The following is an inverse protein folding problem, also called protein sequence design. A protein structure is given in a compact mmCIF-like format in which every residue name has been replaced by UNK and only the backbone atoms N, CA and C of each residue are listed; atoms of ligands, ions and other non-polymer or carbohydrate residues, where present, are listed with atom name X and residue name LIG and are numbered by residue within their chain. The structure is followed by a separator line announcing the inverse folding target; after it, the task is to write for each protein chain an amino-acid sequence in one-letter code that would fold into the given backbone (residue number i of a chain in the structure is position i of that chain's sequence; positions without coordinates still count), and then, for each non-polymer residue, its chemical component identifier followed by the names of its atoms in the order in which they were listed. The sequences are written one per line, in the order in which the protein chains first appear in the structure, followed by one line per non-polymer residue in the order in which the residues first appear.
data_IF_049120894717
#
_entry.id   IF_049120894717
#
_cell.length_a   1.000
_cell.length_b   1.000
_cell.length_c   1.000
_cell.angle_alpha   90.00
_cell.angle_beta   90.00
_cell.angle_gamma   90.00
#
_symmetry.space_group_name_H-M   'P 1'
#
loop_
_entity.id
_entity.type
_entity.pdbx_description
1 polymer ?
#
# COMPACT_ATOMS: atom_id res chain seq x y z
N UNK A 1 25.68 -15.79 -13.13
CA UNK A 1 25.21 -14.44 -14.04
C UNK A 1 24.18 -14.77 -14.77
N UNK A 2 23.53 -13.57 -14.84
CA UNK A 2 22.11 -14.02 -15.76
C UNK A 2 21.91 -12.16 -16.41
N UNK A 3 20.95 -12.61 -17.91
CA UNK A 3 21.13 -11.25 -18.36
C UNK A 3 19.44 -11.28 -18.75
N UNK A 4 18.71 -10.56 -18.63
CA UNK A 4 16.86 -10.10 -18.85
C UNK A 4 17.24 -9.36 -20.28
N UNK A 5 16.12 -9.51 -21.35
CA UNK A 5 15.96 -9.03 -22.57
C UNK A 5 14.95 -8.73 -22.27
N UNK A 6 14.16 -7.65 -23.30
CA UNK A 6 13.06 -7.13 -23.60
C UNK A 6 12.10 -6.79 -22.36
N UNK A 7 12.55 -6.62 -21.11
CA UNK A 7 12.34 -5.63 -19.99
C UNK A 7 12.89 -4.71 -19.37
N UNK A 8 13.68 -4.17 -19.09
CA UNK A 8 13.81 -2.53 -18.90
C UNK A 8 14.27 -1.78 -19.84
N UNK A 9 15.31 -2.84 -21.20
CA UNK A 9 16.06 -2.40 -22.48
C UNK A 9 14.97 -2.21 -23.54
N UNK A 10 13.53 -2.40 -22.85
CA UNK A 10 12.29 -2.09 -23.64
C UNK A 10 12.08 -0.91 -24.18
N UNK A 11 11.36 0.00 -25.84
CA UNK A 11 11.30 1.16 -25.65
C UNK A 11 9.57 0.80 -25.11
N UNK A 12 8.82 0.33 -24.82
CA UNK A 12 7.47 0.58 -24.60
C UNK A 12 7.33 0.04 -23.00
N UNK A 13 8.29 -0.13 -21.93
CA UNK A 13 8.80 0.17 -20.48
C UNK A 13 9.07 0.94 -20.48
N UNK A 14 8.70 1.72 -19.31
CA UNK A 14 9.25 2.89 -19.05
C UNK A 14 9.61 3.05 -17.45
N UNK A 15 10.88 3.31 -17.12
CA UNK A 15 11.01 3.27 -15.34
C UNK A 15 10.39 4.67 -14.60
N UNK A 16 9.69 4.37 -13.83
CA UNK A 16 8.85 5.72 -13.06
C UNK A 16 9.50 6.02 -12.00
N UNK A 17 10.21 5.02 -11.58
CA UNK A 17 10.76 5.80 -9.79
C UNK A 17 12.19 4.46 -9.39
N UNK A 18 13.13 5.04 -8.85
CA UNK A 18 14.04 3.96 -8.09
C UNK A 18 14.03 4.90 -7.16
N UNK A 19 13.56 3.68 -5.78
CA UNK A 19 13.91 4.02 -4.66
C UNK A 19 14.78 2.71 -3.98
N UNK A 20 16.07 2.69 -3.22
CA UNK A 20 16.27 1.65 -2.31
C UNK A 20 16.49 0.19 -3.29
N UNK A 21 16.09 -0.72 -2.49
CA UNK A 21 16.36 -2.06 -3.53
C UNK A 21 14.73 -2.15 -4.34
N UNK A 22 13.53 -1.37 -4.77
CA UNK A 22 12.58 -1.57 -5.65
C UNK A 22 12.77 -0.16 -6.96
N UNK A 23 12.46 -0.90 -7.72
CA UNK A 23 12.11 -0.11 -9.16
C UNK A 23 10.43 -0.21 -10.03
N UNK A 24 10.44 0.80 -9.88
CA UNK A 24 8.95 0.74 -10.47
C UNK A 24 9.09 0.61 -12.08
N UNK A 25 8.58 0.02 -12.51
CA UNK A 25 8.47 0.12 -14.44
C UNK A 25 6.99 0.25 -14.86
N UNK A 26 6.68 0.93 -15.84
CA UNK A 26 5.54 1.63 -16.45
C UNK A 26 5.03 0.47 -17.87
N UNK A 27 4.74 -0.26 -18.39
CA UNK A 27 4.17 -0.41 -19.77
C UNK A 27 3.51 0.28 -20.79
N UNK A 28 3.92 1.16 -21.51
CA UNK A 28 3.72 2.23 -22.28
C UNK A 28 2.09 2.09 -23.41
N UNK A 29 2.35 0.65 -23.85
CA UNK A 29 1.43 0.05 -24.44
C UNK A 29 1.17 -1.74 -24.13
N UNK A 30 -0.12 -1.94 -24.31
CA UNK A 30 0.06 -3.50 -24.62
C UNK A 30 0.23 -3.69 -25.70
N UNK A 31 1.40 -4.34 -26.54
CA UNK A 31 1.54 -4.77 -27.29
C UNK A 31 0.87 -6.21 -27.94
N UNK A 32 0.29 -6.97 -27.06
CA UNK A 32 -0.32 -7.98 -27.38
C UNK A 32 -2.23 -8.18 -27.06
N UNK A 33 -2.53 -6.81 -27.16
CA UNK A 33 -4.26 -6.61 -27.23
C UNK A 33 -4.53 -7.07 -28.23
N UNK A 34 -5.88 -7.35 -27.99
CA UNK A 34 -6.49 -8.25 -29.01
C UNK A 34 -7.09 -6.85 -30.46
N UNK A 35 -7.47 -7.25 -31.54
CA UNK A 35 -8.15 -6.11 -32.32
C UNK A 35 -9.09 -5.56 -31.82
N UNK A 36 -10.18 -6.29 -31.15
CA UNK A 36 -11.28 -6.09 -30.46
C UNK A 36 -11.42 -4.81 -29.48
N UNK A 37 -10.43 -5.20 -28.93
CA UNK A 37 -9.96 -4.70 -27.99
C UNK A 37 -8.95 -3.25 -28.36
N UNK A 38 -8.38 -2.65 -28.93
CA UNK A 38 -7.39 -2.27 -29.03
C UNK A 38 -8.11 -0.57 -29.52
N UNK A 39 -9.33 -0.23 -29.32
CA UNK A 39 -9.36 1.31 -29.33
C UNK A 39 -9.95 1.34 -27.73
N UNK A 40 -9.97 0.16 -26.90
CA UNK A 40 -10.25 0.34 -25.56
C UNK A 40 -9.13 0.84 -25.00
N UNK A 41 -8.15 0.00 -24.95
CA UNK A 41 -6.45 0.16 -24.34
C UNK A 41 -6.11 0.88 -25.18
N UNK A 42 -5.78 1.76 -26.22
CA UNK A 42 -5.87 3.20 -26.95
C UNK A 42 -6.02 4.21 -25.32
N UNK A 43 -7.76 4.50 -25.22
CA UNK A 43 -8.39 5.55 -24.43
C UNK A 43 -7.74 4.72 -22.73
N UNK A 44 -7.74 3.69 -22.54
CA UNK A 44 -7.34 3.26 -20.91
C UNK A 44 -5.99 3.77 -20.90
N UNK A 45 -4.85 3.63 -22.11
CA UNK A 45 -3.86 3.85 -21.39
C UNK A 45 -3.37 5.66 -22.21
N UNK A 46 -4.41 6.49 -22.88
CA UNK A 46 -4.55 8.17 -22.76
C UNK A 46 -5.04 8.51 -20.96
N UNK A 47 -5.74 8.13 -20.63
CA UNK A 47 -6.12 7.63 -19.66
C UNK A 47 -5.44 7.57 -18.47
N UNK A 48 -4.18 7.14 -18.23
CA UNK A 48 -2.80 7.02 -17.33
C UNK A 48 -3.50 5.40 -16.71
N UNK A 49 -4.48 4.56 -17.58
CA UNK A 49 -4.90 3.02 -17.61
C UNK A 49 -3.51 2.27 -18.26
N UNK A 50 -2.33 1.83 -16.85
CA UNK A 50 -1.45 1.52 -17.50
C UNK A 50 -1.03 0.25 -16.77
N UNK A 51 -0.82 -0.54 -17.20
CA UNK A 51 -0.10 -1.86 -16.66
C UNK A 51 1.25 -1.36 -15.58
N UNK A 52 1.56 -1.37 -14.46
CA UNK A 52 2.62 -1.10 -13.26
C UNK A 52 3.36 -2.74 -12.43
N UNK A 53 4.36 -2.40 -12.69
CA UNK A 53 5.11 -3.58 -12.05
C UNK A 53 6.50 -3.04 -11.14
N UNK A 54 6.98 -4.06 -10.35
CA UNK A 54 7.87 -3.56 -9.59
C UNK A 54 9.10 -4.63 -9.54
N UNK A 55 9.86 -4.15 -9.76
CA UNK A 55 10.97 -4.83 -10.06
C UNK A 55 12.26 -4.53 -8.53
N UNK A 56 12.48 -6.00 -7.61
CA UNK A 56 13.31 -5.89 -6.29
C UNK A 56 14.60 -6.53 -7.00
N UNK A 57 15.59 -5.68 -6.18
CA UNK A 57 17.21 -6.31 -5.72
C UNK A 57 16.97 -6.72 -4.82
N UNK A 58 17.23 -7.81 -4.35
CA UNK A 58 17.17 -9.07 -3.13
C UNK A 58 18.60 -8.80 -2.77
N UNK A 59 19.89 -8.39 -3.92
CA UNK A 59 20.85 -8.13 -3.70
C UNK A 59 20.98 -6.88 -2.32
N UNK A 60 20.73 -6.40 -2.78
CA UNK A 60 20.53 -4.81 -1.99
C UNK A 60 19.84 -4.86 -0.66
N UNK A 61 18.59 -5.53 -0.26
CA UNK A 61 17.92 -5.84 0.84
C UNK A 61 16.93 -6.93 0.58
N UNK A 62 16.77 -7.68 1.51
CA UNK A 62 15.85 -8.71 1.53
C UNK A 62 14.11 -7.99 1.63
N UNK A 63 13.25 -8.65 1.23
CA UNK A 63 12.46 -8.17 0.59
C UNK A 63 11.02 -8.56 1.30
N UNK A 64 10.30 -7.90 2.18
CA UNK A 64 9.12 -8.72 2.29
C UNK A 64 7.92 -8.25 1.36
N UNK A 65 6.94 -8.98 1.11
CA UNK A 65 5.76 -9.03 0.08
C UNK A 65 4.31 -9.36 0.87
N UNK A 66 3.52 -9.01 0.04
CA UNK A 66 2.16 -9.05 0.20
C UNK A 66 2.39 -10.82 -0.29
N UNK A 67 1.47 -11.75 0.37
CA UNK A 67 1.30 -12.70 -0.07
C UNK A 67 0.60 -13.28 -1.70
N UNK A 68 1.49 -13.85 -2.24
CA UNK A 68 0.79 -13.89 -3.93
C UNK A 68 1.19 -12.87 -5.03
N UNK A 69 2.22 -11.74 -3.99
CA UNK A 69 2.51 -11.00 -4.98
C UNK A 69 4.11 -11.43 -6.06
N UNK A 70 4.75 -12.03 -5.57
CA UNK A 70 5.65 -12.76 -6.55
C UNK A 70 4.90 -13.41 -8.02
N UNK A 71 5.88 -12.48 -9.28
CA UNK A 71 5.41 -12.89 -10.12
C UNK A 71 6.41 -14.09 -11.05
N UNK A 72 7.71 -13.66 -10.80
CA UNK A 72 8.85 -14.30 -10.79
C UNK A 72 10.06 -14.00 -10.11
N UNK A 73 11.49 -14.90 -9.80
CA UNK A 73 12.41 -14.87 -9.42
C UNK A 73 14.05 -14.78 -10.62
N UNK A 74 14.87 -14.26 -10.18
CA UNK A 74 16.02 -14.94 -11.40
C UNK A 74 17.40 -14.32 -10.30
N UNK A 75 18.26 -15.33 -10.10
CA UNK A 75 20.02 -15.44 -9.42
C UNK A 75 19.34 -16.99 -8.26
N UNK A 76 19.98 -16.47 -7.28
CA UNK A 76 20.19 -16.94 -5.99
C UNK A 76 18.79 -16.34 -4.79
N UNK A 77 17.75 -16.49 -5.30
CA UNK A 77 16.65 -16.10 -4.08
C UNK A 77 15.72 -17.06 -3.94
N UNK A 78 15.51 -16.94 -2.20
CA UNK A 78 15.47 -17.72 -1.43
C UNK A 78 13.74 -17.16 -0.71
N UNK A 79 12.99 -18.05 -1.31
CA UNK A 79 11.33 -17.37 -0.23
C UNK A 79 11.27 -18.25 1.46
N UNK A 80 10.80 -17.63 2.36
CA UNK A 80 10.65 -17.79 3.63
C UNK A 80 8.90 -17.68 3.84
N UNK A 81 7.94 -18.21 4.52
CA UNK A 81 7.15 -17.65 5.15
C UNK A 81 7.28 -17.64 6.52
N UNK A 82 8.17 -17.99 6.86
CA UNK A 82 8.33 -18.10 8.67
C UNK A 82 7.34 -19.00 9.08
N UNK A 83 6.59 -19.70 8.36
CA UNK A 83 5.57 -20.45 8.77
C UNK A 83 6.52 -22.01 9.64
N UNK A 84 6.02 -22.40 10.78
CA UNK A 84 6.66 -23.32 11.48
C UNK A 84 6.06 -24.91 11.23
N UNK A 85 4.43 -24.71 10.60
CA UNK A 85 3.68 -25.70 10.77
C UNK A 85 2.14 -25.06 11.10
N UNK A 86 1.44 -26.39 10.54
CA UNK A 86 -0.11 -26.48 10.73
C UNK A 86 -0.39 -25.36 11.49
N UNK A 87 -0.13 -25.11 13.09
CA UNK A 87 -0.62 -24.35 13.83
C UNK A 87 -0.20 -23.17 13.61
N UNK A 88 1.14 -22.99 13.57
CA UNK A 88 1.31 -21.48 13.13
C UNK A 88 0.58 -20.94 11.94
N UNK A 89 0.44 -21.57 10.92
CA UNK A 89 -0.52 -21.50 9.75
C UNK A 89 -2.37 -20.78 10.27
N UNK A 90 -2.36 -21.38 10.99
CA UNK A 90 -3.68 -21.13 11.65
C UNK A 90 -3.72 -19.82 12.31
N UNK A 91 -2.48 -19.72 13.55
CA UNK A 91 -2.45 -18.56 14.54
C UNK A 91 -2.65 -17.27 13.44
N UNK A 92 -1.36 -17.45 12.26
CA UNK A 92 -1.22 -16.28 11.37
C UNK A 92 -2.37 -16.15 10.52
N UNK A 93 -3.72 -16.79 9.85
CA UNK A 93 -4.53 -16.41 9.43
C UNK A 93 -5.39 -16.02 9.96
N UNK A 94 -5.77 -16.51 11.60
CA UNK A 94 -6.66 -15.48 12.24
C UNK A 94 -6.66 -14.24 12.24
N UNK A 95 -4.72 -13.85 12.49
CA UNK A 95 -4.92 -12.40 12.91
C UNK A 95 -4.62 -11.93 11.74
N UNK A 96 -4.57 -12.02 10.73
CA UNK A 96 -4.39 -11.53 9.19
C UNK A 96 -6.16 -11.62 8.58
N UNK A 97 -6.94 -12.08 9.15
CA UNK A 97 -8.41 -11.85 8.60
C UNK A 97 -9.13 -10.23 9.67
N UNK A 98 -8.32 -10.14 10.83
CA UNK A 98 -8.05 -9.00 11.70
C UNK A 98 -8.26 -8.00 11.56
N UNK A 99 -7.09 -8.11 10.31
CA UNK A 99 -6.26 -6.62 9.51
C UNK A 99 -6.62 -6.29 8.28
N UNK A 100 -7.54 -7.19 7.88
CA UNK A 100 -8.33 -6.96 6.42
C UNK A 100 -7.00 -7.29 5.39
N UNK A 101 -5.46 -7.78 5.79
CA UNK A 101 -4.37 -7.99 5.12
C UNK A 101 -3.46 -9.29 5.58
N UNK A 102 -3.40 -9.93 4.43
CA UNK A 102 -2.72 -11.77 5.17
C UNK A 102 -1.64 -11.24 5.69
N UNK A 103 -1.96 -11.97 6.99
CA UNK A 103 -1.20 -12.61 8.29
C UNK A 103 0.56 -13.00 8.25
N UNK A 104 0.57 -13.82 6.41
CA UNK A 104 1.55 -14.15 6.02
C UNK A 104 2.25 -13.19 5.23
N UNK A 105 2.91 -12.92 4.98
CA UNK A 105 3.88 -11.96 4.19
C UNK A 105 5.29 -12.66 3.80
N UNK A 106 5.37 -13.44 2.81
CA UNK A 106 6.69 -14.10 2.74
C UNK A 106 8.22 -13.03 2.48
N UNK A 107 8.79 -13.54 2.71
CA UNK A 107 10.08 -12.37 2.75
C UNK A 107 11.45 -13.82 1.68
N UNK A 108 11.69 -13.00 0.74
CA UNK A 108 12.94 -13.17 0.00
C UNK A 108 14.02 -12.97 0.42
N UNK A 109 15.09 -13.55 0.19
CA UNK A 109 16.67 -13.65 0.24
C UNK A 109 18.04 -13.55 -0.56
N UNK A 110 18.77 -13.50 -1.03
CA UNK A 110 19.82 -14.04 -0.97
C UNK A 110 20.41 -12.51 -2.58
N UNK A 111 20.36 -13.29 -3.13
CA UNK A 111 21.15 -12.45 -4.88
C UNK A 111 20.64 -12.56 -6.09
N UNK A 112 19.86 -12.02 -6.11
CA UNK A 112 19.20 -11.94 -7.29
C UNK A 112 18.20 -10.62 -7.62
N UNK A 113 17.37 -11.17 -8.44
CA UNK A 113 15.85 -10.11 -8.64
C UNK A 113 14.59 -11.07 -8.63
N UNK A 114 13.88 -10.43 -7.58
CA UNK A 114 12.44 -10.37 -7.54
C UNK A 114 11.44 -9.38 -8.38
N UNK A 115 10.33 -10.05 -9.62
CA UNK A 115 9.79 -9.38 -9.99
C UNK A 115 8.08 -9.40 -9.31
N UNK A 116 7.04 -8.27 -9.32
CA UNK A 116 5.93 -8.54 -8.50
C UNK A 116 5.18 -8.66 -9.71
N UNK A 117 3.82 -9.00 -9.44
CA UNK A 117 2.66 -9.25 -10.53
C UNK A 117 2.23 -8.09 -10.74
N UNK A 118 2.28 -7.87 -12.03
CA UNK A 118 1.43 -6.43 -12.63
C UNK A 118 0.43 -5.80 -12.26
N UNK A 119 -0.22 -5.05 -11.53
CA UNK A 119 -0.86 -4.09 -11.42
C UNK A 119 -1.43 -2.93 -12.49
N UNK A 120 -3.22 -2.33 -12.71
CA UNK A 120 -2.99 -1.06 -13.09
C UNK A 120 -3.62 -0.02 -12.18
N UNK A 121 -2.99 -0.81 -11.06
CA UNK A 121 -2.77 0.91 -9.72
C UNK A 121 -1.80 1.47 -9.77
N UNK A 122 -1.70 2.23 -9.30
CA UNK A 122 -0.28 3.06 -9.39
C UNK A 122 0.23 2.83 -7.70
N UNK A 123 2.07 2.73 -7.81
CA UNK A 123 2.46 2.27 -7.43
C UNK A 123 3.21 3.54 -6.68
N UNK A 124 3.50 3.37 -5.14
CA UNK A 124 3.89 4.86 -4.56
C UNK A 124 5.22 3.56 -3.53
N UNK A 125 6.39 5.01 -3.77
CA UNK A 125 7.67 4.05 -3.12
C UNK A 125 7.86 5.60 -2.33
N UNK A 126 8.07 4.97 -0.79
CA UNK A 126 7.79 5.68 0.59
C UNK A 126 9.07 5.45 1.16
N UNK A 127 9.83 6.50 1.78
CA UNK A 127 10.67 6.12 2.42
C UNK A 127 10.10 6.22 4.21
N UNK A 128 10.00 5.32 5.25
CA UNK A 128 9.60 5.28 5.87
C UNK A 128 10.61 6.45 7.00
N UNK A 129 11.40 6.51 7.03
CA UNK A 129 12.64 7.71 7.72
C UNK A 129 11.60 9.03 7.88
N UNK A 130 11.06 9.42 6.33
CA UNK A 130 10.34 10.86 6.42
C UNK A 130 8.64 11.16 6.94
N UNK A 131 8.62 9.75 7.66
CA UNK A 131 7.20 9.93 8.67
C UNK A 131 7.65 9.86 10.20
N UNK A 132 8.75 10.09 10.15
CA UNK A 132 9.39 9.81 11.84
C UNK A 132 9.81 8.37 12.05
N UNK A 133 9.94 7.76 10.94
CA UNK A 133 9.86 6.01 11.18
C UNK A 133 8.95 5.14 11.81
N UNK A 134 7.75 5.92 11.22
CA UNK A 134 6.63 4.94 11.44
C UNK A 134 4.96 6.03 10.80
N UNK A 135 5.03 4.62 10.09
CA UNK A 135 3.42 5.08 9.22
C UNK A 135 2.55 3.78 9.66
N UNK A 136 1.41 4.04 9.37
CA UNK A 136 -0.09 3.04 9.14
C UNK A 136 -0.59 3.29 7.92
N UNK A 137 -0.69 2.00 7.24
CA UNK A 137 -1.65 2.54 6.37
C UNK A 137 -2.94 1.51 6.49
N UNK A 138 -4.20 2.39 5.44
CA UNK A 138 -5.30 1.39 5.17
C UNK A 138 -5.09 0.75 4.60
N UNK A 139 -6.15 -0.61 4.62
CA UNK A 139 -6.46 -2.05 4.12
C UNK A 139 -6.07 -2.36 2.51
N UNK A 140 -5.09 -2.94 2.55
CA UNK A 140 -5.08 -3.17 0.75
C UNK A 140 -4.10 -2.63 0.47
N UNK A 141 -3.13 -1.54 1.02
CA UNK A 141 -2.37 -0.61 0.22
C UNK A 141 -1.15 -1.14 0.59
N UNK A 142 -0.69 -2.21 1.07
CA UNK A 142 0.76 -2.78 1.32
C UNK A 142 0.96 -3.59 0.49
N UNK A 143 2.11 -3.49 -0.25
CA UNK A 143 2.83 -4.21 -1.42
C UNK A 143 3.78 -5.04 -1.00
N UNK A 144 4.95 -4.66 -1.07
CA UNK A 144 6.06 -4.79 -0.35
C UNK A 144 7.00 -3.93 0.69
N UNK A 145 8.05 -4.51 1.51
CA UNK A 145 8.90 -3.73 1.78
C UNK A 145 10.22 -3.87 1.91
N UNK A 146 11.41 -3.03 2.38
CA UNK A 146 12.57 -3.80 2.66
C UNK A 146 12.33 -4.43 3.90
N UNK A 147 12.91 -5.54 4.37
CA UNK A 147 12.75 -6.45 5.59
C UNK A 147 13.66 -5.68 6.92
N UNK A 148 13.92 -4.49 6.65
CA UNK A 148 14.49 -4.21 7.76
C UNK A 148 13.23 -3.05 8.36
N UNK A 149 12.09 -3.17 7.93
CA UNK A 149 10.69 -2.62 8.57
C UNK A 149 9.94 -3.82 9.20
N UNK A 150 9.70 -3.17 10.13
CA UNK A 150 8.74 -4.42 10.76
C UNK A 150 7.41 -3.77 10.70
N UNK A 151 6.89 -4.92 10.92
CA UNK A 151 4.85 -4.96 10.45
C UNK A 151 4.46 -4.69 12.29
N UNK A 152 3.56 -3.83 12.40
CA UNK A 152 2.61 -3.78 13.63
C UNK A 152 1.24 -3.85 13.49
N UNK A 153 0.16 -4.51 13.91
CA UNK A 153 -1.10 -4.57 14.09
C UNK A 153 -1.37 -2.97 14.76
N UNK A 154 -2.05 -2.15 14.53
CA UNK A 154 -2.27 -0.86 14.86
C UNK A 154 -3.90 -1.23 14.90
N UNK A 155 -4.64 -0.87 16.90
CA UNK A 155 -5.63 -0.93 16.62
C UNK A 155 -6.81 0.17 16.10
N UNK A 156 -8.07 0.46 15.71
CA UNK A 156 -8.38 1.88 15.61
C UNK A 156 -8.93 2.03 17.19
N UNK A 157 -8.81 3.06 17.78
CA UNK A 157 -9.22 3.46 18.92
C UNK A 157 -10.46 3.39 19.58
N UNK A 158 -11.38 2.90 18.92
CA UNK A 158 -12.74 3.00 19.63
C UNK A 158 -13.67 1.71 18.73
N UNK A 159 -13.53 0.65 19.79
CA UNK A 159 -14.79 -0.45 19.25
C UNK A 159 -16.03 0.10 19.25
N UNK A 160 -17.08 1.24 19.28
CA UNK A 160 -18.10 1.56 18.66
C UNK A 160 -17.82 1.73 17.26
N UNK A 161 -16.99 2.04 16.49
CA UNK A 161 -16.59 2.38 15.21
C UNK A 161 -16.45 0.81 14.39
N UNK A 162 -16.02 -0.28 15.03
CA UNK A 162 -15.41 -1.13 14.42
C UNK A 162 -17.28 -1.90 14.45
N UNK A 163 -17.98 -1.37 15.01
CA UNK A 163 -19.52 -1.97 14.70
C UNK A 163 -20.52 -1.44 14.14
N UNK A 164 -19.79 0.08 13.36
CA UNK A 164 -20.54 1.06 12.45
C UNK A 164 -20.37 0.75 11.21
N UNK A 165 -18.85 0.12 10.86
CA UNK A 165 -18.28 0.36 9.95
C UNK A 165 -17.96 -1.41 9.32
N UNK A 166 -18.38 -1.32 8.39
CA UNK A 166 -17.49 -3.02 7.71
C UNK A 166 -16.53 -3.37 7.47
N UNK A 167 -15.01 -2.43 8.10
CA UNK A 167 -14.39 -2.40 8.16
C UNK A 167 -13.80 -3.02 9.15
N UNK A 168 -11.62 -3.68 9.11
CA UNK A 168 -10.96 -4.28 10.09
C UNK A 168 -10.93 -3.78 11.04
N UNK A 169 -10.48 -4.57 12.42
CA UNK A 169 -10.52 -3.58 13.79
C UNK A 169 -9.05 -3.26 13.95
N UNK A 170 -8.08 -3.27 13.11
CA UNK A 170 -6.76 -3.22 13.15
C UNK A 170 -5.80 -2.62 11.37
N UNK A 171 -5.29 -1.48 11.77
CA UNK A 171 -4.54 -1.32 10.12
C UNK A 171 -3.52 -1.63 10.79
N UNK A 172 -3.10 -1.84 9.49
CA UNK A 172 -1.21 -2.12 9.32
C UNK A 172 -0.45 -0.79 9.53
N UNK A 173 1.12 -1.04 10.71
CA UNK A 173 1.56 -0.65 10.91
C UNK A 173 3.06 -0.53 11.17
N UNK A 174 3.72 0.22 9.83
CA UNK A 174 5.12 -0.01 9.70
C UNK A 174 6.19 0.87 10.18
N UNK A 175 7.52 0.04 10.80
CA UNK A 175 7.83 1.07 11.54
C UNK A 175 9.96 0.58 11.25
N UNK A 176 10.59 1.60 11.66
CA UNK A 176 11.71 1.29 10.96
C UNK A 176 12.74 2.46 9.96
N UNK A 177 13.45 2.07 9.64
CA UNK A 177 14.32 3.04 8.42
C UNK A 177 14.09 1.92 7.23
N UNK A 178 13.68 2.20 5.72
CA UNK A 178 13.74 1.28 4.80
C UNK A 178 13.04 2.29 3.86
N UNK A 179 12.83 1.40 3.02
CA UNK A 179 11.81 2.09 1.90
C UNK A 179 10.45 0.48 1.49
N UNK A 180 9.32 1.46 1.63
CA UNK A 180 8.15 0.79 1.32
C UNK A 180 7.41 1.01 0.08
N UNK A 181 7.06 -0.29 -0.46
CA UNK A 181 6.31 -0.18 -1.43
C UNK A 181 4.62 -0.23 -1.52
N UNK A 182 3.87 0.69 -1.61
CA UNK A 182 2.30 0.41 -1.69
C UNK A 182 1.89 0.68 -2.92
N UNK A 183 0.58 -0.13 -3.19
CA UNK A 183 -0.15 -0.12 -4.30
C UNK A 183 -1.51 0.83 -3.88
N UNK A 184 -1.68 1.79 -4.81
CA UNK A 184 -2.87 2.82 -4.76
C UNK A 184 -3.86 2.73 -6.03
N UNK A 185 -4.79 2.81 -5.67
CA UNK A 185 -5.96 3.86 -6.30
C UNK A 185 -6.00 4.81 -7.02
N UNK A 186 -5.29 5.47 -6.19
CA UNK A 186 -4.91 6.94 -6.83
C UNK A 186 -3.46 7.20 -7.32
N UNK A 187 -3.31 8.09 -8.03
CA UNK A 187 -1.50 8.25 -8.54
C UNK A 187 -1.06 9.36 -7.48
N UNK A 188 0.23 9.23 -7.22
CA UNK A 188 0.77 10.11 -6.30
C UNK A 188 0.26 11.82 -7.27
N UNK A 189 0.62 12.33 -7.74
CA UNK A 189 0.12 13.28 -8.34
C UNK A 189 -1.13 14.19 -7.80
N UNK A 190 -2.27 12.78 -7.56
CA UNK A 190 -3.61 13.37 -6.94
C UNK A 190 -3.85 13.00 -5.44
N UNK A 191 -2.59 12.73 -4.62
CA UNK A 191 -2.69 12.55 -3.54
C UNK A 191 -2.53 13.74 -3.20
N UNK A 192 -3.22 14.31 -1.63
CA UNK A 192 -2.97 15.74 -0.80
C UNK A 192 -2.30 14.83 0.33
N UNK A 193 -1.08 15.16 0.99
CA UNK A 193 -0.14 15.19 1.50
C UNK A 193 -0.38 16.56 2.95
N UNK A 194 -0.83 16.47 3.81
CA UNK A 194 -1.19 17.35 4.83
C UNK A 194 0.07 16.87 6.07
N UNK A 195 0.43 17.83 6.39
CA UNK A 195 1.74 18.12 7.72
C UNK A 195 1.12 18.37 8.94
N UNK A 196 1.01 18.17 9.70
CA UNK A 196 0.41 18.76 11.23
C UNK A 196 1.57 18.93 11.91
N UNK A 197 1.25 20.07 12.71
CA UNK A 197 2.60 20.50 13.52
C UNK A 197 1.55 20.99 14.96
N UNK A 198 1.61 20.08 15.66
CA UNK A 198 0.45 19.79 16.90
C UNK A 198 -0.98 20.30 16.77
N UNK A 199 -1.73 19.81 15.40
CA UNK A 199 -2.70 20.67 14.66
C UNK A 199 -3.80 19.25 14.58
N UNK A 200 -4.72 19.43 14.48
CA UNK A 200 -5.72 18.53 14.22
C UNK A 200 -6.61 18.59 12.58
N UNK A 201 -6.55 17.06 12.20
CA UNK A 201 -6.97 17.24 11.05
C UNK A 201 -8.30 16.29 11.01
N UNK A 202 -9.68 16.90 10.41
CA UNK A 202 -10.61 15.99 10.69
C UNK A 202 -11.17 15.63 8.96
N UNK A 203 -11.11 14.31 8.52
CA UNK A 203 -11.72 13.58 7.27
C UNK A 203 -13.13 13.03 7.66
N UNK A 204 -13.78 13.21 6.92
CA UNK A 204 -14.98 12.75 6.46
C UNK A 204 -14.89 10.90 5.59
N UNK A 205 -15.27 9.88 5.96
CA UNK A 205 -15.36 8.89 5.19
C UNK A 205 -13.86 8.58 5.22
N UNK A 206 -13.54 7.12 4.06
CA UNK A 206 -12.09 6.76 4.03
C UNK A 206 -10.91 7.41 3.36
N UNK A 207 -10.79 8.68 3.31
CA UNK A 207 -10.21 9.48 1.56
C UNK A 207 -8.67 9.23 2.79
N UNK A 208 -8.23 9.10 3.94
CA UNK A 208 -7.20 9.02 4.38
C UNK A 208 -6.48 7.65 3.91
N UNK A 209 -5.59 7.28 3.10
CA UNK A 209 -4.75 6.23 3.02
C UNK A 209 -3.71 5.68 3.64
N UNK A 210 -3.12 6.58 4.17
CA UNK A 210 -1.74 6.61 4.95
C UNK A 210 -1.99 7.72 6.51
N UNK A 211 -0.79 7.60 7.59
CA UNK A 211 -0.76 8.57 8.15
C UNK A 211 0.39 8.34 9.09
N UNK A 212 1.57 9.13 9.80
CA UNK A 212 2.19 9.06 10.67
C UNK A 212 2.16 8.48 11.55
N UNK A 213 2.38 7.39 11.90
CA UNK A 213 2.23 6.35 13.70
C UNK A 213 2.52 7.52 15.02
N UNK A 214 2.94 8.47 14.87
CA UNK A 214 2.85 9.29 15.64
C UNK A 214 2.14 10.42 15.50
N UNK A 215 0.86 10.04 15.13
CA UNK A 215 -0.60 10.58 15.33
C UNK A 215 -1.56 10.17 15.87
N UNK A 216 -2.11 10.64 16.93
CA UNK A 216 -3.58 10.12 17.79
C UNK A 216 -4.86 10.06 16.44
N UNK A 217 -5.14 8.77 16.44
CA UNK A 217 -6.28 8.62 15.69
C UNK A 217 -7.16 7.79 16.31
N UNK A 218 -8.81 8.93 16.09
CA UNK A 218 -9.60 8.78 16.92
C UNK A 218 -11.08 8.69 15.51
N UNK A 219 -12.11 7.73 15.86
CA UNK A 219 -13.64 8.16 15.13
C UNK A 219 -14.44 9.00 15.49
N UNK A 220 -14.86 9.99 15.57
CA UNK A 220 -15.33 11.27 16.46
C UNK A 220 -17.19 11.05 15.44
N UNK A 221 -17.62 11.50 16.41
CA UNK A 221 -19.30 12.35 15.64
C UNK A 221 -18.85 13.75 14.98
N UNK A 222 -19.32 13.99 14.08
CA UNK A 222 -19.22 15.62 13.25
C UNK A 222 -19.46 16.86 14.17
N UNK A 223 -20.90 16.29 14.44
CA UNK A 223 -21.70 17.09 15.50
C UNK A 223 -21.37 17.24 17.23
N UNK A 224 -21.61 18.49 17.95
CA UNK A 224 -21.40 18.32 19.09
C UNK A 224 -22.98 17.15 20.19
N UNK A 225 -23.98 17.08 19.41
CA UNK A 225 -25.44 16.32 19.20
C UNK A 225 -25.46 15.08 18.15
N UNK A 226 -25.88 14.00 18.70
CA UNK A 226 -26.51 13.26 17.75
C UNK A 226 -27.21 13.87 16.75
N UNK A 227 -28.16 14.81 16.72
CA UNK A 227 -29.34 15.48 15.74
C UNK A 227 -28.40 16.13 15.53
N UNK A 228 -27.19 17.10 15.92
CA UNK A 228 -26.40 17.83 14.88
C UNK A 228 -25.80 17.00 13.84
N UNK A 229 -24.84 15.75 14.19
CA UNK A 229 -24.31 14.85 13.18
C UNK A 229 -25.15 14.41 12.09
N UNK A 230 -26.58 13.91 12.80
CA UNK A 230 -27.33 13.95 11.87
C UNK A 230 -28.01 14.65 10.75
N UNK A 231 -28.06 16.31 10.94
CA UNK A 231 -28.31 17.32 10.48
C UNK A 231 -27.33 17.66 9.34
N UNK A 232 -26.14 17.44 9.55
CA UNK A 232 -24.88 17.87 8.83
C UNK A 232 -24.60 16.69 8.13
N UNK A 233 -24.78 15.74 7.51
CA UNK A 233 -25.34 14.53 7.08
C UNK A 233 -23.78 13.85 6.99
N UNK A 234 -23.18 14.47 8.00
CA UNK A 234 -21.31 13.32 7.83
C UNK A 234 -21.32 12.77 9.20
N UNK A 235 -22.30 12.38 9.70
CA UNK A 235 -22.30 11.30 10.93
C UNK A 235 -21.09 11.16 11.63
N UNK A 236 -20.23 10.45 11.46
CA UNK A 236 -18.89 10.10 11.99
C UNK A 236 -17.45 10.23 10.70
N UNK A 237 -16.63 10.81 11.78
CA UNK A 237 -15.39 11.51 10.95
C UNK A 237 -14.05 10.95 11.87
N UNK A 238 -13.20 10.67 10.39
CA UNK A 238 -11.67 10.11 11.04
C UNK A 238 -11.05 11.60 11.70
N UNK A 239 -10.48 11.66 13.00
CA UNK A 239 -9.62 12.63 13.37
C UNK A 239 -8.41 12.62 13.42
N UNK A 240 -7.43 13.30 13.39
CA UNK A 240 -6.00 12.55 13.25
C UNK A 240 -5.48 13.91 14.19
N UNK A 241 -4.65 14.22 15.18
CA UNK A 241 -4.13 15.15 16.31
C UNK A 241 -2.83 14.50 16.72
N UNK A 242 -2.12 15.74 16.61
CA UNK A 242 -0.72 15.89 16.84
C UNK A 242 0.18 16.42 15.84
N UNK A 243 1.21 15.72 16.00
CA UNK A 243 2.28 16.28 14.74
C UNK A 243 2.78 15.04 14.12
N UNK A 244 3.18 15.61 12.57
CA UNK A 244 2.94 14.18 11.58
C UNK A 244 2.58 14.51 10.31
N UNK A 245 2.13 13.57 9.56
CA UNK A 245 2.08 13.71 8.18
C UNK A 245 0.19 12.20 7.96
N UNK A 246 0.00 12.85 6.53
CA UNK A 246 -1.39 12.23 6.27
C UNK A 246 -1.65 12.18 5.25
N UNK A 247 -1.45 11.37 4.49
CA UNK A 247 -2.14 11.46 2.74
C UNK A 247 -3.38 10.94 2.74
N UNK A 248 -4.02 12.10 1.74
CA UNK A 248 -5.13 11.44 1.41
C UNK A 248 -5.07 11.27 0.01
N UNK A 249 -6.50 10.45 -0.74
CA UNK A 249 -6.93 10.31 -1.71
C UNK A 249 -8.31 10.92 -2.08
N UNK A 250 -8.50 12.08 -2.33
CA UNK A 250 -9.89 13.06 -2.42
C UNK A 250 -10.62 12.14 -3.90
N UNK A 251 -9.70 11.70 -3.97
CA UNK A 251 -11.22 11.51 -5.74
C UNK A 251 -10.92 10.17 -6.13
N UNK A 252 -10.43 9.26 -5.64
CA UNK A 252 -10.84 7.86 -4.87
C UNK A 252 -12.30 7.78 -4.72
N UNK A 253 -13.11 7.92 -5.45
CA UNK A 253 -14.84 7.68 -4.89
C UNK A 253 -14.48 6.54 -5.46
N UNK A 254 -14.62 5.28 -4.51
CA UNK A 254 -14.61 3.52 -5.19
C UNK A 254 -15.53 3.13 -6.31
N UNK A 255 -15.16 2.90 -7.21
CA UNK A 255 -15.53 2.23 -7.93
C UNK A 255 -15.92 1.01 -7.35
N UNK A 256 -17.19 0.82 -7.02
CA UNK A 256 -17.86 -0.37 -6.31
C UNK A 256 -17.76 -1.12 -7.56
#
# INVERSE_FOLDING_TARGET
MYSIKNFTDNNDIKTLETMGAFTVIEYQRDLSVMPGDAMLAYYCNEMNVRKRQVICDVSKSNITTQAGAMQWTVGDVNATTGIKGVGDLFGKALRGSVTGESAIKPEYTGNGTLVLEPTYKHILLVNVADWNGSIVLDDGLFLACESTLKHKAVMRSNLSSAALGNEGLFNLGIQGNGILCLESACPKEELVEITLHNDVLKVDGNMAIAWSGSLDFTVERSGKSLIGSAASGEGLVNVYRGTGKVLLAPVTKGIA
#
